data_IF_879042982216
#
_entry.id   IF_879042982216
#
_cell.length_a   1.000
_cell.length_b   1.000
_cell.length_c   1.000
_cell.angle_alpha   90.00
_cell.angle_beta   90.00
_cell.angle_gamma   90.00
#
_symmetry.space_group_name_H-M   'P 1'
#
loop_
_entity.id
_entity.type
_entity.pdbx_description
1 polymer ?
#
# COMPACT_ATOMS: atom_id res chain seq x y z
N UNK A 1 -5.83 8.38 12.69
CA UNK A 1 -4.99 9.31 13.10
C UNK A 1 -4.79 9.34 11.30
N UNK A 2 -4.47 10.53 10.71
CA UNK A 2 -4.17 10.49 9.24
C UNK A 2 -2.86 11.13 8.71
N UNK A 3 -2.54 10.72 7.78
CA UNK A 3 -1.61 10.96 7.44
C UNK A 3 -1.23 12.31 7.02
N UNK A 4 0.37 12.95 7.19
CA UNK A 4 0.08 14.04 6.48
C UNK A 4 1.73 14.15 6.10
N UNK A 5 1.78 14.48 4.98
CA UNK A 5 3.58 14.18 4.22
C UNK A 5 4.18 15.52 4.29
N UNK A 6 3.98 16.65 5.46
CA UNK A 6 4.75 17.65 5.66
C UNK A 6 4.94 17.76 6.99
N UNK A 7 4.85 16.43 7.61
CA UNK A 7 4.81 16.18 8.92
C UNK A 7 6.24 14.86 9.25
N UNK A 8 7.13 15.41 9.66
CA UNK A 8 8.08 13.90 9.92
C UNK A 8 7.63 13.20 11.03
N UNK A 9 7.46 11.83 10.90
CA UNK A 9 7.34 10.64 11.63
C UNK A 9 8.89 10.02 12.05
N UNK A 10 8.28 9.27 13.10
CA UNK A 10 9.16 8.11 13.89
C UNK A 10 8.77 7.04 12.91
N UNK A 11 9.54 5.97 12.92
CA UNK A 11 9.63 4.81 11.88
C UNK A 11 8.00 3.87 12.72
N UNK A 12 7.92 4.11 13.87
CA UNK A 12 6.85 3.57 15.14
C UNK A 12 5.38 4.17 15.05
N UNK A 13 5.37 5.50 14.90
CA UNK A 13 4.36 6.40 14.04
C UNK A 13 3.62 5.92 13.00
N UNK A 14 5.40 5.44 11.65
CA UNK A 14 4.76 5.46 10.41
C UNK A 14 3.99 3.33 10.39
N UNK A 15 4.16 2.76 11.74
CA UNK A 15 4.19 1.41 11.44
C UNK A 15 2.68 1.48 12.04
N UNK A 16 2.75 2.50 13.04
CA UNK A 16 1.31 2.78 13.43
C UNK A 16 -0.14 3.01 12.38
N UNK A 17 0.20 3.16 10.98
CA UNK A 17 -0.35 3.59 10.00
C UNK A 17 -0.66 2.26 8.86
N UNK A 18 0.33 1.10 9.23
CA UNK A 18 0.00 -0.44 8.51
C UNK A 18 -0.19 -1.19 9.27
N UNK A 19 -1.52 -1.74 8.23
CA UNK A 19 -2.11 -2.87 8.61
C UNK A 19 -1.12 -4.22 8.64
N UNK A 20 -0.76 -4.79 7.90
CA UNK A 20 0.20 -5.69 7.87
C UNK A 20 1.65 -5.54 8.49
N UNK A 21 2.54 -4.79 7.98
CA UNK A 21 3.77 -4.67 8.58
C UNK A 21 3.37 -3.78 10.11
N UNK A 22 4.06 -4.83 10.88
CA UNK A 22 4.39 -4.05 12.82
C UNK A 22 5.66 -4.02 12.79
N UNK A 23 6.50 -3.89 12.39
CA UNK A 23 7.85 -3.58 12.23
C UNK A 23 8.73 -4.93 12.25
N UNK A 24 8.47 -6.57 12.23
CA UNK A 24 9.19 -7.56 12.12
C UNK A 24 10.16 -7.41 10.87
N UNK A 25 11.16 -8.04 11.03
CA UNK A 25 12.23 -8.60 9.93
C UNK A 25 11.50 -9.39 8.80
N UNK A 26 10.96 -10.36 8.63
CA UNK A 26 10.38 -11.05 8.04
C UNK A 26 8.73 -11.18 8.14
N UNK A 27 8.23 -11.39 7.08
CA UNK A 27 6.16 -10.87 6.80
C UNK A 27 6.06 -12.59 7.91
N UNK A 28 5.18 -12.34 8.49
CA UNK A 28 4.40 -13.63 9.55
C UNK A 28 3.52 -14.35 8.08
N UNK A 29 3.25 -13.92 7.20
CA UNK A 29 2.55 -14.18 6.27
C UNK A 29 3.38 -15.32 5.37
N UNK A 30 3.20 -16.68 5.54
CA UNK A 30 4.14 -17.64 4.92
C UNK A 30 3.32 -18.17 3.42
N UNK A 31 4.47 -18.00 2.75
CA UNK A 31 3.37 -18.29 1.02
C UNK A 31 3.56 -19.81 0.77
N UNK A 32 2.20 -20.64 0.97
CA UNK A 32 2.35 -21.90 0.59
C UNK A 32 2.03 -22.34 -0.55
N UNK A 33 2.50 -23.65 -0.56
CA UNK A 33 2.30 -24.35 -2.13
C UNK A 33 1.69 -23.89 -3.37
N UNK A 34 0.36 -23.79 -2.62
CA UNK A 34 -0.38 -23.34 -3.45
C UNK A 34 -1.27 -21.37 -3.65
N UNK A 35 -0.37 -20.83 -3.24
CA UNK A 35 -0.45 -19.89 -2.92
C UNK A 35 -1.09 -18.78 -1.78
N UNK A 36 -1.21 -19.70 -0.76
CA UNK A 36 -2.00 -19.29 0.24
C UNK A 36 -0.95 -18.25 0.88
N UNK A 37 -2.14 -17.38 1.32
CA UNK A 37 -1.10 -16.30 2.41
C UNK A 37 -0.72 -14.94 1.17
N UNK A 38 -0.54 -15.47 -0.49
CA UNK A 38 0.58 -15.04 -1.17
C UNK A 38 0.02 -13.30 -1.33
N UNK A 39 -1.03 -12.78 -0.87
CA UNK A 39 -1.66 -11.32 -1.42
C UNK A 39 -1.53 -10.73 0.22
N UNK A 40 -1.50 -11.58 1.31
CA UNK A 40 -0.86 -10.93 2.49
C UNK A 40 0.48 -10.78 3.03
N UNK A 41 1.00 -11.54 2.44
CA UNK A 41 2.33 -11.31 2.26
C UNK A 41 2.73 -10.20 1.15
N UNK A 42 2.11 -9.97 0.17
CA UNK A 42 2.66 -8.81 -0.67
C UNK A 42 1.78 -7.34 -0.12
N UNK A 43 0.83 -7.37 0.68
CA UNK A 43 0.29 -6.30 0.95
C UNK A 43 1.60 -5.78 2.48
N UNK A 44 1.86 -6.97 3.26
CA UNK A 44 3.04 -6.75 4.18
C UNK A 44 4.08 -6.05 3.99
N UNK A 45 4.65 -6.45 2.53
CA UNK A 45 6.08 -6.23 2.00
C UNK A 45 5.65 -5.00 1.34
N UNK A 46 4.61 -4.40 0.80
CA UNK A 46 4.78 -2.87 0.31
C UNK A 46 4.29 -1.86 1.35
N UNK A 47 3.94 -2.05 2.48
CA UNK A 47 3.73 -1.86 3.88
C UNK A 47 5.10 -1.57 4.53
N UNK A 48 5.73 -2.41 4.18
CA UNK A 48 7.34 -2.09 4.87
C UNK A 48 8.33 -1.42 4.17
N UNK A 49 7.69 -1.58 2.67
CA UNK A 49 8.85 -0.37 1.99
C UNK A 49 8.30 0.74 1.96
N UNK A 50 7.61 0.89 2.18
CA UNK A 50 6.70 2.43 2.23
C UNK A 50 7.09 3.18 3.17
N UNK A 51 7.61 2.37 4.65
CA UNK A 51 7.94 2.72 6.04
C UNK A 51 9.53 2.80 5.80
N UNK A 52 10.16 1.90 4.86
CA UNK A 52 11.89 2.02 4.82
C UNK A 52 11.45 2.62 3.79
N UNK A 53 11.04 3.50 2.82
CA UNK A 53 11.29 4.63 1.82
C UNK A 53 11.27 5.45 2.66
N UNK A 54 10.03 6.45 3.56
CA UNK A 54 10.35 7.51 3.75
C UNK A 54 10.92 7.87 4.99
N UNK A 55 11.29 6.80 6.13
CA UNK A 55 12.51 6.93 6.64
C UNK A 55 13.91 7.27 6.26
N UNK A 56 14.08 6.78 4.76
CA UNK A 56 15.22 7.01 3.91
C UNK A 56 15.00 8.59 3.73
N UNK A 57 14.00 9.49 3.46
CA UNK A 57 13.38 10.56 3.29
C UNK A 57 12.74 10.34 1.45
N UNK A 58 12.58 9.28 1.05
CA UNK A 58 12.10 9.07 0.05
C UNK A 58 10.90 9.69 0.28
N UNK A 59 10.13 9.81 -1.47
CA UNK A 59 8.94 10.04 -1.49
C UNK A 59 8.17 9.28 -2.86
N UNK A 60 6.59 8.85 -2.26
CA UNK A 60 6.07 8.37 -3.39
C UNK A 60 4.93 9.26 -4.34
N UNK A 61 5.37 10.32 -4.20
CA UNK A 61 4.63 11.42 -5.50
C UNK A 61 4.45 11.10 -6.86
N UNK A 62 5.72 10.55 -7.50
CA UNK A 62 5.32 9.82 -8.93
C UNK A 62 3.95 8.68 -8.39
N UNK A 63 4.29 8.10 -7.61
CA UNK A 63 2.87 6.77 -7.90
C UNK A 63 1.84 7.37 -7.22
N UNK A 64 1.81 8.24 -6.60
CA UNK A 64 0.42 9.17 -5.85
C UNK A 64 -0.42 10.10 -7.18
N UNK A 65 0.65 10.69 -8.20
CA UNK A 65 -0.11 11.11 -9.16
C UNK A 65 -0.39 10.08 -10.30
N UNK A 66 0.31 9.15 -10.10
CA UNK A 66 -0.31 8.23 -11.34
C UNK A 66 -1.45 7.51 -10.75
N UNK A 67 -1.56 7.03 -9.64
CA UNK A 67 -2.89 6.47 -8.97
C UNK A 67 -4.47 7.57 -8.80
N UNK A 68 -3.87 8.80 -8.39
CA UNK A 68 -4.92 10.10 -8.84
C UNK A 68 -5.62 10.23 -10.04
N UNK A 69 -4.55 10.17 -11.34
CA UNK A 69 -4.75 10.23 -12.63
C UNK A 69 -5.38 9.26 -13.33
N UNK A 70 -5.81 8.20 -13.02
CA UNK A 70 -6.11 7.01 -13.08
C UNK A 70 -7.86 7.38 -12.09
N UNK A 71 -8.31 8.41 -11.89
CA UNK A 71 -9.26 8.04 -10.54
C UNK A 71 -9.46 7.27 -9.61
N UNK A 72 -8.35 6.78 -9.53
CA UNK A 72 -8.64 5.14 -7.98
C UNK A 72 -8.82 5.78 -6.44
N UNK A 73 -7.97 7.08 -6.53
CA UNK A 73 -8.41 7.64 -5.06
C UNK A 73 -9.71 8.15 -4.62
N UNK A 74 -10.77 8.64 -5.94
CA UNK A 74 -12.23 8.48 -5.75
C UNK A 74 -12.64 7.06 -5.67
N UNK A 75 -12.38 6.38 -5.97
CA UNK A 75 -13.01 4.96 -5.52
C UNK A 75 -12.76 4.11 -4.33
N UNK A 76 -11.86 4.73 -3.72
CA UNK A 76 -11.37 3.82 -2.46
C UNK A 76 -11.92 5.05 -1.16
N UNK A 77 -11.68 3.97 0.14
CA UNK A 77 -12.49 4.05 1.52
C UNK A 77 -11.46 5.53 1.98
N UNK A 78 -12.10 6.26 2.85
CA UNK A 78 -11.78 7.08 3.64
C UNK A 78 -11.24 6.15 4.88
N UNK A 79 -10.63 5.17 4.79
CA UNK A 79 -9.84 4.07 5.83
C UNK A 79 -9.19 4.24 6.99
N UNK A 80 -8.00 5.61 6.79
CA UNK A 80 -6.85 5.99 7.17
C UNK A 80 -5.52 5.41 6.91
N UNK A 81 -5.75 4.61 6.04
CA UNK A 81 -4.60 4.00 5.31
C UNK A 81 -4.09 5.32 4.15
N UNK A 82 -3.00 5.46 4.25
CA UNK A 82 -2.08 6.58 3.57
C UNK A 82 -2.15 6.34 1.96
N UNK A 83 -2.33 7.43 1.42
CA UNK A 83 -2.32 7.32 -0.22
C UNK A 83 -0.92 6.49 -1.00
N UNK A 84 0.07 7.16 -0.23
CA UNK A 84 1.52 6.24 -0.52
C UNK A 84 1.42 5.10 -0.25
N UNK A 85 0.61 4.28 0.24
CA UNK A 85 0.64 2.90 0.59
C UNK A 85 -0.09 2.62 -0.96
N UNK A 86 -1.44 2.90 -0.85
CA UNK A 86 -2.58 2.48 -1.72
C UNK A 86 -2.04 2.99 -3.27
N UNK A 87 -1.36 3.75 -3.14
CA UNK A 87 -0.26 3.88 -4.47
C UNK A 87 0.52 3.17 -5.01
N UNK A 88 1.04 2.54 -4.18
CA UNK A 88 2.54 1.40 -4.39
C UNK A 88 1.78 -0.06 -5.15
N UNK A 89 0.37 -0.26 -3.74
CA UNK A 89 -0.08 -1.19 -4.26
C UNK A 89 -0.56 -1.61 -5.45
N UNK A 90 -1.29 -0.22 -5.96
CA UNK A 90 -1.66 0.09 -6.86
C UNK A 90 -1.06 -0.19 -8.42
N UNK A 91 0.06 0.30 -8.25
CA UNK A 91 1.38 0.02 -9.06
C UNK A 91 2.08 -1.05 -9.25
N UNK A 92 2.15 -1.93 -8.32
CA UNK A 92 1.92 -2.92 -8.41
C UNK A 92 1.05 -4.27 -9.03
N UNK A 93 -0.42 -3.81 -8.48
CA UNK A 93 -1.11 -4.57 -8.87
C UNK A 93 -1.17 -4.43 -10.86
N UNK A 94 -0.98 -2.79 -11.37
CA UNK A 94 -0.94 -2.53 -12.63
C UNK A 94 0.01 -3.28 -13.65
N UNK A 95 0.98 -4.23 -12.98
CA UNK A 95 2.06 -4.51 -13.39
C UNK A 95 1.55 -5.75 -14.50
N UNK A 96 0.42 -5.99 -13.72
CA UNK A 96 -0.17 -7.54 -14.80
C UNK A 96 -0.92 -6.99 -15.46
N UNK A 97 -1.55 -5.65 -15.78
CA UNK A 97 -2.57 -5.34 -16.75
C UNK A 97 -2.57 -4.28 -17.67
N UNK A 98 -2.82 -3.20 -17.67
CA UNK A 98 -3.28 -1.92 -18.32
C UNK A 98 -3.68 -1.28 -17.23
N UNK A 99 -3.51 0.06 -17.07
CA UNK A 99 -3.17 1.05 -15.71
C UNK A 99 -5.26 1.51 -16.13
N UNK A 100 -5.50 1.58 -16.93
CA UNK A 100 -6.63 1.58 -17.13
C UNK A 100 -7.69 0.11 -16.77
N UNK A 101 -7.45 -1.32 -16.88
CA UNK A 101 -8.37 -2.20 -15.93
C UNK A 101 -7.54 -2.63 -14.95
N UNK A 102 -6.38 -2.02 -14.45
CA UNK A 102 -5.89 -2.13 -12.71
C UNK A 102 -6.87 -1.04 -12.56
N UNK A 103 -7.51 0.40 -12.59
CA UNK A 103 -8.15 1.59 -11.79
C UNK A 103 -9.41 0.54 -11.65
N UNK A 104 -10.04 -0.23 -12.34
CA UNK A 104 -11.38 -1.33 -12.07
C UNK A 104 -11.17 -2.43 -11.23
N UNK A 105 -10.65 -2.82 -11.36
CA UNK A 105 -10.05 -4.03 -10.66
C UNK A 105 -9.48 -4.12 -9.16
N UNK A 106 -8.54 -2.81 -8.86
CA UNK A 106 -7.88 -2.68 -7.91
C UNK A 106 -8.61 -2.38 -6.48
N UNK A 107 -9.48 -1.60 -6.48
CA UNK A 107 -10.81 -1.01 -5.75
C UNK A 107 -11.24 -2.54 -5.31
N UNK A 108 -11.71 -3.49 -5.66
CA UNK A 108 -11.98 -4.77 -5.05
C UNK A 108 -11.46 -5.45 -5.11
N UNK A 109 -10.34 -5.60 -5.02
CA UNK A 109 -9.02 -6.25 -4.43
C UNK A 109 -8.38 -5.75 -3.34
N UNK A 110 -8.60 -4.17 -3.35
CA UNK A 110 -8.43 -3.39 -1.65
C UNK A 110 -9.22 -3.87 -0.86
N UNK A 111 -10.58 -3.69 -1.34
CA UNK A 111 -11.73 -3.62 -0.17
C UNK A 111 -12.05 -5.00 0.71
N UNK A 112 -11.35 -6.29 -0.29
CA UNK A 112 -11.16 -7.56 0.36
C UNK A 112 -10.02 -7.66 1.69
N UNK A 113 -9.63 -7.01 1.48
CA UNK A 113 -7.78 -7.08 2.44
C UNK A 113 -8.13 -5.86 3.05
N UNK A 114 -8.54 -4.87 3.00
CA UNK A 114 -8.80 -3.47 3.83
C UNK A 114 -10.25 -3.15 3.97
N UNK A 115 -10.68 -3.94 4.74
CA UNK A 115 -12.73 -3.52 5.62
C UNK A 115 -12.12 -2.10 6.48
#
# INVERSE_FOLDING_TARGET
MQFDETKEYTREELIGFCRYYKGEENSPFPVGENGENQNENMLWFYESVWVSELMQGLTHSYHIDEYRAYGVDRLMPDDGVPEGIKALLFDRWARGASMADAAIEFPKFYAEYYP
#
